data_IF_839452689972
#
_entry.id   IF_839452689972
#
_cell.length_a   1.000
_cell.length_b   1.000
_cell.length_c   1.000
_cell.angle_alpha   90.00
_cell.angle_beta   90.00
_cell.angle_gamma   90.00
#
_symmetry.space_group_name_H-M   'P 1'
#
loop_
_entity.id
_entity.type
_entity.pdbx_description
1 polymer ?
#
# COMPACT_ATOMS: atom_id res chain seq x y z
N UNK A 1 11.38 18.18 31.43
CA UNK A 1 12.73 19.09 30.95
C UNK A 1 12.58 19.11 29.37
N UNK A 2 12.15 17.88 28.70
CA UNK A 2 12.60 17.75 26.94
C UNK A 2 11.71 18.31 26.24
N UNK A 3 10.16 18.49 26.67
CA UNK A 3 9.15 19.07 25.79
C UNK A 3 9.30 20.63 25.49
N UNK A 4 9.87 21.40 25.89
CA UNK A 4 9.73 23.26 25.66
C UNK A 4 11.32 23.26 25.17
N UNK A 5 11.99 22.28 25.14
CA UNK A 5 13.05 22.51 23.50
C UNK A 5 12.27 22.27 22.21
N UNK A 6 11.94 20.59 22.34
CA UNK A 6 11.00 20.68 21.03
C UNK A 6 10.30 22.04 20.87
N UNK A 7 8.97 22.34 21.40
CA UNK A 7 8.51 23.42 21.03
C UNK A 7 9.06 24.71 20.50
N UNK A 8 10.31 24.92 20.95
CA UNK A 8 11.34 25.86 20.28
C UNK A 8 11.65 25.69 19.40
N UNK A 9 12.35 24.26 18.83
CA UNK A 9 13.07 24.47 17.56
C UNK A 9 12.00 24.26 16.44
N UNK A 10 10.70 23.52 17.31
CA UNK A 10 9.64 23.48 15.74
C UNK A 10 9.49 24.66 15.21
N UNK A 11 9.03 25.79 16.22
CA UNK A 11 8.53 26.96 15.56
C UNK A 11 9.57 27.88 14.69
N UNK A 12 10.97 27.62 15.10
CA UNK A 12 12.38 28.17 14.24
C UNK A 12 11.93 27.05 12.79
N UNK A 13 11.74 25.95 12.58
CA UNK A 13 11.56 25.34 11.78
C UNK A 13 10.25 25.38 10.73
N UNK A 14 8.66 25.84 11.05
CA UNK A 14 7.95 26.48 10.75
C UNK A 14 7.28 24.91 10.29
N UNK A 15 7.19 24.27 11.49
CA UNK A 15 6.94 22.67 11.74
C UNK A 15 5.07 23.12 12.27
N UNK A 16 4.04 22.34 11.62
CA UNK A 16 2.84 22.33 12.40
C UNK A 16 2.82 20.67 12.87
N UNK A 17 2.59 20.57 13.90
CA UNK A 17 2.42 19.16 14.30
C UNK A 17 2.22 18.01 13.64
N UNK A 18 1.43 18.24 12.90
CA UNK A 18 0.33 17.83 11.54
C UNK A 18 1.70 17.40 10.59
N UNK A 19 2.38 17.55 10.22
CA UNK A 19 3.72 17.68 9.29
C UNK A 19 4.65 16.86 9.42
N UNK A 20 4.24 16.32 10.82
CA UNK A 20 5.36 15.29 11.54
C UNK A 20 4.62 13.79 11.47
N UNK A 21 3.57 13.90 10.85
CA UNK A 21 2.57 12.24 10.55
C UNK A 21 2.24 11.96 12.19
N UNK A 22 1.65 10.62 12.31
CA UNK A 22 1.57 9.64 13.13
C UNK A 22 2.47 9.56 13.95
N UNK A 23 2.19 10.07 15.35
CA UNK A 23 2.93 9.55 16.29
C UNK A 23 3.52 8.10 16.42
N UNK A 24 3.36 6.91 15.90
CA UNK A 24 3.84 5.86 16.49
C UNK A 24 4.72 5.78 14.60
N UNK A 25 4.35 6.74 13.61
CA UNK A 25 4.85 6.08 12.21
C UNK A 25 6.40 6.24 12.30
N UNK A 26 7.07 5.93 11.29
CA UNK A 26 8.22 5.93 10.68
C UNK A 26 8.49 7.31 10.31
N UNK A 27 8.07 8.26 9.89
CA UNK A 27 7.94 10.01 9.67
C UNK A 27 8.13 10.90 11.15
N UNK A 28 7.30 10.42 11.49
CA UNK A 28 7.20 11.21 13.02
C UNK A 28 8.73 10.65 14.14
N UNK A 29 9.15 9.42 14.03
CA UNK A 29 10.55 9.41 14.30
C UNK A 29 11.60 9.90 14.02
N UNK A 30 11.95 9.49 12.57
CA UNK A 30 12.73 10.13 12.07
C UNK A 30 12.73 11.78 12.15
N UNK A 31 11.80 12.24 11.47
CA UNK A 31 12.09 13.77 11.19
C UNK A 31 12.22 14.32 13.23
N UNK A 32 11.35 13.58 14.13
CA UNK A 32 11.78 13.93 15.46
C UNK A 32 12.99 13.86 16.20
N UNK A 33 13.90 12.69 15.38
CA UNK A 33 14.85 12.03 15.96
C UNK A 33 16.23 13.02 15.24
N UNK A 34 15.92 13.73 14.11
CA UNK A 34 16.74 14.74 13.34
C UNK A 34 16.41 16.35 14.05
N UNK A 35 15.30 16.54 14.28
CA UNK A 35 15.40 18.02 14.96
C UNK A 35 15.91 17.46 16.38
N UNK A 36 15.97 16.76 16.85
CA UNK A 36 16.45 16.56 18.64
C UNK A 36 17.97 16.04 18.21
N UNK A 37 18.60 16.02 17.05
CA UNK A 37 20.27 16.10 16.85
C UNK A 37 20.83 14.45 16.71
N UNK A 38 19.94 13.89 17.29
CA UNK A 38 20.01 12.14 17.10
C UNK A 38 19.76 11.52 15.87
N UNK A 39 21.32 11.97 15.23
CA UNK A 39 21.19 11.75 13.45
C UNK A 39 21.58 10.18 13.48
N UNK A 40 22.58 9.70 13.94
CA UNK A 40 22.78 7.97 14.04
C UNK A 40 21.44 7.18 14.08
N UNK A 41 20.96 7.55 15.07
CA UNK A 41 19.33 6.96 15.66
C UNK A 41 18.85 7.02 14.08
N UNK A 42 18.47 8.24 14.00
CA UNK A 42 17.58 7.93 12.62
C UNK A 42 18.26 7.34 11.56
N UNK A 43 19.50 7.65 11.02
CA UNK A 43 20.20 6.76 10.38
C UNK A 43 19.95 5.70 10.52
N UNK A 44 20.15 4.84 11.27
CA UNK A 44 20.15 3.37 11.90
C UNK A 44 18.60 2.83 11.76
N UNK A 45 18.07 3.68 12.06
CA UNK A 45 15.96 3.43 12.43
C UNK A 45 15.99 3.30 10.43
N UNK A 46 16.33 4.18 9.59
CA UNK A 46 16.14 3.84 8.42
C UNK A 46 16.65 2.93 7.27
N UNK A 47 17.72 2.36 8.13
CA UNK A 47 18.43 1.36 7.67
C UNK A 47 18.03 -0.17 8.24
N UNK A 48 17.68 -0.11 9.55
CA UNK A 48 16.83 -1.24 10.16
C UNK A 48 15.55 -1.14 9.28
N UNK A 49 14.77 -0.06 8.77
CA UNK A 49 13.68 -0.62 8.06
C UNK A 49 13.38 -1.04 6.73
N UNK A 50 14.70 -0.52 6.29
CA UNK A 50 15.17 -1.09 4.95
C UNK A 50 15.51 -2.40 4.79
N UNK A 51 15.92 -3.18 6.03
CA UNK A 51 16.83 -4.21 5.87
C UNK A 51 15.79 -5.29 6.52
N UNK A 52 14.48 -5.27 6.75
CA UNK A 52 13.44 -5.52 7.91
C UNK A 52 13.03 -6.31 6.68
N UNK A 53 12.45 -7.19 7.06
CA UNK A 53 11.67 -8.20 5.92
C UNK A 53 10.35 -7.91 5.78
N UNK A 54 10.05 -7.43 4.57
CA UNK A 54 8.97 -6.93 4.15
C UNK A 54 7.94 -7.97 3.33
N UNK A 55 6.30 -7.74 4.09
CA UNK A 55 5.34 -9.34 3.47
C UNK A 55 5.20 -8.63 1.94
N UNK A 56 5.55 -8.04 1.69
CA UNK A 56 5.19 -7.35 0.16
C UNK A 56 6.82 -7.34 -0.78
N UNK A 57 6.54 -8.31 -1.96
CA UNK A 57 7.25 -8.43 -2.68
C UNK A 57 7.55 -6.89 -3.78
N UNK A 58 8.94 -6.88 -3.85
CA UNK A 58 9.41 -5.51 -4.33
C UNK A 58 9.44 -4.42 -3.91
N UNK A 59 8.93 -4.23 -2.34
CA UNK A 59 8.66 -3.05 -1.62
C UNK A 59 10.46 -2.92 -1.45
N UNK A 60 11.42 -3.40 -0.89
CA UNK A 60 12.77 -3.18 -0.65
C UNK A 60 13.10 -2.28 -1.45
N UNK A 61 13.49 -2.88 -3.03
CA UNK A 61 13.17 -2.28 -4.39
C UNK A 61 12.96 -0.73 -4.35
N UNK A 62 11.59 -0.71 -4.33
CA UNK A 62 10.96 0.89 -4.43
C UNK A 62 11.61 1.68 -3.44
N UNK A 63 11.60 1.50 -2.31
CA UNK A 63 11.58 1.99 -1.08
C UNK A 63 12.99 2.43 -0.09
N UNK A 64 13.83 1.51 -0.92
CA UNK A 64 15.78 2.00 -0.91
C UNK A 64 15.88 2.78 -1.45
N UNK A 65 15.92 3.05 -2.72
CA UNK A 65 15.93 4.53 -3.15
C UNK A 65 15.88 5.72 -2.43
N UNK A 66 14.66 5.00 -2.19
CA UNK A 66 14.10 6.69 -1.09
C UNK A 66 14.54 6.48 -0.03
N UNK A 67 15.25 5.93 1.09
CA UNK A 67 15.46 5.46 2.51
C UNK A 67 16.89 6.00 2.14
N UNK A 68 17.90 5.81 1.29
CA UNK A 68 19.24 6.05 0.62
C UNK A 68 19.40 8.02 0.58
N UNK A 69 18.45 8.47 -0.06
CA UNK A 69 18.53 9.32 -0.15
C UNK A 69 17.70 10.13 1.36
N UNK A 70 16.92 9.73 1.56
CA UNK A 70 16.97 10.08 3.20
C UNK A 70 17.96 10.55 4.35
N UNK A 71 19.16 9.44 3.99
CA UNK A 71 20.43 9.04 4.98
C UNK A 71 20.90 10.33 4.20
N UNK A 72 20.99 10.37 3.28
CA UNK A 72 21.83 11.34 2.45
C UNK A 72 21.52 12.74 3.00
N UNK A 73 20.25 12.98 2.98
CA UNK A 73 19.77 14.75 3.57
C UNK A 73 20.33 14.52 4.51
N UNK A 74 19.70 13.85 5.58
CA UNK A 74 20.23 13.11 7.38
C UNK A 74 21.94 13.66 7.49
N UNK A 75 23.01 13.39 6.45
CA UNK A 75 24.13 13.79 7.09
C UNK A 75 24.30 15.06 5.91
N UNK A 76 23.74 15.49 5.30
CA UNK A 76 23.51 16.99 5.16
C UNK A 76 23.42 17.79 6.02
N UNK A 77 22.26 17.95 6.86
CA UNK A 77 21.34 18.21 7.88
C UNK A 77 22.54 18.11 8.90
N UNK A 78 23.28 17.18 9.27
CA UNK A 78 24.47 16.77 10.11
C UNK A 78 25.56 18.03 10.29
N UNK A 79 25.77 17.60 8.69
CA UNK A 79 27.32 18.93 8.46
C UNK A 79 27.12 20.39 8.74
N UNK A 80 25.70 20.72 8.02
CA UNK A 80 25.18 22.09 8.31
C UNK A 80 25.34 22.45 9.33
N UNK A 81 24.73 21.80 10.50
CA UNK A 81 24.68 21.89 11.58
C UNK A 81 25.14 22.10 12.65
N UNK A 82 26.65 21.32 12.18
CA UNK A 82 27.58 21.14 13.50
C UNK A 82 28.90 21.69 12.60
N UNK A 83 28.77 22.93 11.31
CA UNK A 83 29.72 23.59 10.60
C UNK A 83 30.42 23.99 12.40
N UNK A 84 31.88 23.28 11.61
CA UNK A 84 33.42 23.79 12.67
C UNK A 84 33.19 25.38 12.86
N UNK A 85 32.96 26.35 13.47
CA UNK A 85 33.32 27.76 13.48
C UNK A 85 32.30 28.27 13.07
N UNK A 86 31.06 27.72 13.14
CA UNK A 86 30.08 28.27 12.77
C UNK A 86 29.82 30.01 13.71
N UNK A 87 30.46 30.17 14.52
CA UNK A 87 30.20 31.31 15.46
C UNK A 87 31.39 32.30 14.63
N UNK A 88 32.15 32.03 14.25
CA UNK A 88 33.17 32.55 13.53
C UNK A 88 33.18 33.41 12.06
N UNK A 89 31.82 32.65 11.29
CA UNK A 89 31.10 33.03 10.25
C UNK A 89 30.37 34.65 10.42
N UNK A 90 30.54 35.50 9.02
CA UNK A 90 29.41 36.14 9.33
C UNK A 90 28.14 36.08 9.10
N UNK A 91 27.27 36.98 9.48
CA UNK A 91 26.01 36.65 9.69
C UNK A 91 25.17 36.31 8.86
N UNK A 92 25.59 36.64 7.44
CA UNK A 92 25.02 36.01 6.04
C UNK A 92 25.45 35.11 5.61
N UNK A 93 26.49 34.26 6.34
CA UNK A 93 26.73 32.56 6.15
C UNK A 93 26.31 32.31 6.86
N UNK A 94 26.14 32.95 8.22
CA UNK A 94 25.16 31.30 9.40
C UNK A 94 23.67 31.38 8.71
N UNK A 95 23.34 32.50 8.52
CA UNK A 95 21.67 32.62 7.61
C UNK A 95 21.71 31.85 7.13
N UNK A 96 22.44 31.72 5.44
CA UNK A 96 22.74 30.68 4.43
C UNK A 96 22.77 29.31 4.67
N UNK A 97 23.15 28.82 5.63
CA UNK A 97 23.57 27.66 6.22
C UNK A 97 22.22 27.35 6.68
N UNK A 98 21.70 28.41 7.52
CA UNK A 98 20.18 28.10 8.38
C UNK A 98 19.07 27.53 7.04
N UNK A 99 19.44 28.50 5.90
CA UNK A 99 18.46 28.15 5.07
C UNK A 99 18.61 27.09 4.19
N UNK A 100 19.53 26.88 4.39
CA UNK A 100 20.20 25.25 3.36
C UNK A 100 19.93 24.19 4.32
N UNK A 101 20.00 24.38 5.89
CA UNK A 101 19.28 23.23 6.66
C UNK A 101 17.71 22.85 6.50
N UNK A 102 17.02 24.29 6.61
CA UNK A 102 15.48 24.13 6.35
C UNK A 102 15.26 23.61 4.72
N UNK A 103 15.97 23.69 3.78
CA UNK A 103 15.70 23.29 2.16
C UNK A 103 15.41 21.89 2.47
N UNK A 104 17.24 21.48 2.84
CA UNK A 104 17.31 19.53 3.29
C UNK A 104 15.94 19.10 3.97
N UNK A 105 16.07 19.91 5.81
CA UNK A 105 14.91 19.20 6.43
C UNK A 105 13.42 19.15 5.42
N UNK A 106 12.96 20.28 4.41
CA UNK A 106 11.46 20.10 3.95
C UNK A 106 11.34 19.11 2.85
N UNK A 107 13.02 18.78 2.37
CA UNK A 107 13.04 17.71 1.09
C UNK A 107 12.99 16.42 1.74
N UNK A 108 13.80 16.27 2.60
CA UNK A 108 13.86 14.66 4.07
C UNK A 108 12.13 14.62 4.54
N UNK A 109 11.13 15.71 4.67
CA UNK A 109 9.84 15.60 5.16
C UNK A 109 8.69 14.95 3.54
N UNK A 110 9.31 15.31 2.57
CA UNK A 110 8.94 14.92 1.73
C UNK A 110 9.40 13.32 1.06
N UNK A 111 10.33 13.23 1.26
CA UNK A 111 11.25 11.88 1.00
C UNK A 111 10.44 11.16 2.10
N UNK A 112 9.95 10.66 3.19
CA UNK A 112 9.07 10.49 4.44
C UNK A 112 7.73 10.01 4.19
N UNK A 113 7.70 11.27 3.65
CA UNK A 113 5.73 11.67 2.97
C UNK A 113 5.72 10.26 2.04
N UNK A 114 6.62 10.37 0.86
CA UNK A 114 6.55 9.32 -0.39
C UNK A 114 7.22 7.87 0.63
N UNK A 115 7.74 7.79 1.18
CA UNK A 115 8.13 6.22 1.74
C UNK A 115 6.80 5.59 2.50
N UNK A 116 5.79 6.52 3.20
CA UNK A 116 4.83 6.26 3.74
C UNK A 116 3.83 5.79 2.58
N UNK A 117 3.81 6.93 2.22
CA UNK A 117 2.37 6.69 0.75
C UNK A 117 2.70 5.15 0.12
N UNK A 118 4.30 4.76 0.09
CA UNK A 118 4.38 3.72 -1.04
C UNK A 118 4.12 2.54 -0.02
N UNK A 119 4.22 2.30 1.14
CA UNK A 119 3.86 1.35 2.37
C UNK A 119 2.01 1.59 2.09
N UNK A 120 1.48 2.68 2.40
CA UNK A 120 0.07 2.70 2.41
C UNK A 120 -0.69 2.16 0.88
N UNK A 121 -0.21 2.19 -0.48
CA UNK A 121 -0.11 1.45 -1.91
C UNK A 121 -0.04 0.45 -1.83
N UNK A 122 0.95 -0.12 -1.06
CA UNK A 122 0.55 -1.95 -1.24
C UNK A 122 -0.24 -2.63 -0.25
N UNK A 123 -0.07 -1.35 0.83
CA UNK A 123 -1.73 -2.60 2.00
C UNK A 123 -3.10 -1.80 1.02
N UNK A 124 -2.91 -1.03 0.47
CA UNK A 124 -4.12 -0.65 -0.63
C UNK A 124 -4.41 -2.10 -1.50
N UNK A 125 -3.36 -1.97 -2.49
CA UNK A 125 -3.15 -3.57 -3.28
C UNK A 125 -3.93 -4.54 -3.11
N UNK A 126 -3.15 -5.20 -1.93
CA UNK A 126 -3.21 -6.49 -1.45
C UNK A 126 -5.16 -6.61 -1.17
N UNK A 127 -5.67 -5.58 -0.11
CA UNK A 127 -7.13 -6.04 -0.05
C UNK A 127 -7.95 -5.55 -1.46
N UNK A 128 -7.09 -5.15 -2.35
CA UNK A 128 -7.86 -5.22 -3.70
C UNK A 128 -8.06 -6.19 -4.46
N UNK A 129 -6.33 -7.11 -4.15
CA UNK A 129 -6.48 -8.00 -4.44
C UNK A 129 -7.61 -9.41 -4.35
N UNK A 130 -7.05 -9.20 -2.63
CA UNK A 130 -8.39 -10.37 -2.03
C UNK A 130 -9.73 -10.25 -2.21
N UNK A 131 -10.32 -8.97 -2.60
CA UNK A 131 -11.77 -8.56 -2.84
C UNK A 131 -12.01 -9.35 -4.38
N UNK A 132 -10.88 -9.15 -5.28
CA UNK A 132 -10.89 -9.83 -6.68
C UNK A 132 -11.31 -11.71 -6.78
N UNK A 133 -10.39 -12.03 -5.78
CA UNK A 133 -9.79 -13.29 -5.58
C UNK A 133 -11.45 -13.88 -4.99
N UNK A 134 -12.11 -13.46 -3.82
CA UNK A 134 -13.70 -13.33 -3.11
C UNK A 134 -14.97 -13.34 -4.05
N UNK A 135 -14.31 -12.48 -5.09
CA UNK A 135 -15.84 -12.32 -6.15
C UNK A 135 -15.14 -13.08 -7.11
N UNK A 136 -14.04 -13.38 -7.70
CA UNK A 136 -13.92 -14.71 -8.20
C UNK A 136 -14.78 -15.94 -7.58
N UNK A 137 -14.28 -16.06 -6.76
CA UNK A 137 -14.65 -17.51 -5.73
C UNK A 137 -16.05 -17.82 -6.11
N UNK A 138 -16.54 -16.65 -5.65
CA UNK A 138 -18.77 -16.32 -5.40
C UNK A 138 -19.37 -16.54 -6.63
N UNK A 139 -18.40 -16.20 -7.77
CA UNK A 139 -19.21 -16.15 -9.29
C UNK A 139 -18.43 -17.59 -9.37
N UNK A 140 -17.12 -18.81 -9.27
CA UNK A 140 -17.49 -19.93 -9.89
C UNK A 140 -18.59 -20.61 -9.09
N UNK A 141 -18.54 -20.94 -7.49
CA UNK A 141 -19.47 -21.21 -6.75
C UNK A 141 -21.17 -21.19 -7.90
N UNK A 142 -21.02 -19.84 -7.98
CA UNK A 142 -22.81 -19.50 -8.86
C UNK A 142 -22.55 -20.36 -10.16
N UNK A 143 -21.34 -20.21 -11.10
CA UNK A 143 -21.56 -21.11 -12.42
C UNK A 143 -22.06 -22.77 -12.18
N UNK A 144 -21.00 -23.00 -11.04
CA UNK A 144 -21.43 -24.68 -11.12
C UNK A 144 -22.72 -24.84 -10.57
N UNK A 145 -22.95 -24.19 -9.69
CA UNK A 145 -24.51 -24.13 -9.04
C UNK A 145 -25.51 -24.15 -10.33
N UNK A 146 -25.92 -23.07 -11.07
CA UNK A 146 -26.44 -23.18 -12.57
C UNK A 146 -25.74 -23.96 -13.27
N UNK A 147 -24.62 -24.53 -13.67
CA UNK A 147 -24.67 -26.09 -14.45
C UNK A 147 -25.21 -27.12 -13.64
N UNK A 148 -25.60 -26.99 -12.59
CA UNK A 148 -25.89 -28.36 -12.03
C UNK A 148 -27.25 -28.24 -12.18
N UNK A 149 -27.99 -26.97 -11.76
CA UNK A 149 -29.75 -27.14 -12.17
C UNK A 149 -29.63 -27.05 -13.60
N UNK A 150 -29.26 -26.64 -14.53
CA UNK A 150 -29.04 -26.88 -16.02
C UNK A 150 -29.10 -28.67 -15.92
N UNK A 151 -28.11 -29.27 -15.92
CA UNK A 151 -27.74 -30.78 -16.03
C UNK A 151 -28.88 -31.46 -15.21
N UNK A 152 -29.33 -31.41 -14.52
CA UNK A 152 -30.84 -31.88 -13.39
C UNK A 152 -31.78 -31.76 -14.33
N UNK A 153 -32.24 -30.48 -14.84
CA UNK A 153 -33.52 -29.96 -15.78
C UNK A 153 -33.82 -31.13 -16.98
N UNK A 154 -32.04 -30.90 -17.71
CA UNK A 154 -32.09 -31.36 -18.80
C UNK A 154 -32.14 -33.06 -19.09
N UNK A 155 -31.55 -33.50 -17.44
CA UNK A 155 -32.42 -35.11 -16.73
C UNK A 155 -33.02 -34.98 -16.77
N UNK A 156 -34.05 -34.48 -16.04
CA UNK A 156 -35.23 -34.31 -15.53
C UNK A 156 -36.46 -34.91 -16.71
N UNK A 157 -36.44 -33.36 -17.67
CA UNK A 157 -37.68 -33.12 -18.41
C UNK A 157 -37.01 -34.06 -19.23
N UNK A 158 -35.41 -34.17 -19.71
CA UNK A 158 -35.37 -35.00 -21.20
C UNK A 158 -35.85 -36.17 -21.26
N UNK A 159 -35.44 -37.19 -20.00
CA UNK A 159 -36.18 -38.62 -20.23
C UNK A 159 -37.51 -38.51 -20.49
N UNK A 160 -38.41 -37.26 -19.61
CA UNK A 160 -40.29 -37.87 -19.76
C UNK A 160 -40.15 -36.86 -21.41
N UNK A 161 -39.41 -35.75 -21.99
CA UNK A 161 -40.07 -35.99 -23.12
C UNK A 161 -39.86 -36.95 -24.20
N UNK A 162 -38.64 -37.96 -24.27
CA UNK A 162 -38.26 -38.71 -24.97
C UNK A 162 -39.56 -39.91 -24.73
N UNK A 163 -39.63 -40.19 -23.48
CA UNK A 163 -40.87 -41.16 -23.17
C UNK A 163 -42.38 -40.35 -23.78
N UNK A 164 -42.67 -39.25 -23.38
CA UNK A 164 -44.12 -38.74 -24.11
C UNK A 164 -43.94 -38.89 -25.87
N UNK A 165 -42.38 -38.55 -26.66
CA UNK A 165 -42.32 -38.44 -27.80
C UNK A 165 -42.59 -40.22 -28.50
N UNK A 166 -41.86 -41.13 -27.64
CA UNK A 166 -42.02 -42.42 -28.01
C UNK A 166 -43.35 -43.13 -28.11
N UNK A 167 -44.21 -42.41 -27.13
CA UNK A 167 -45.87 -43.07 -26.93
C UNK A 167 -46.87 -41.87 -27.86
N UNK A 168 -46.33 -40.78 -28.05
CA UNK A 168 -47.02 -40.36 -29.66
C UNK A 168 -46.81 -41.21 -30.63
N UNK A 169 -45.66 -41.33 -31.08
CA UNK A 169 -45.08 -42.44 -32.18
C UNK A 169 -46.10 -43.66 -32.19
N UNK A 170 -45.76 -44.67 -31.05
CA UNK A 170 -46.47 -45.91 -31.00
C UNK A 170 -48.56 -45.26 -31.19
N UNK A 171 -49.02 -44.32 -30.63
CA UNK A 171 -50.48 -44.06 -30.75
C UNK A 171 -50.71 -43.70 -32.62
N UNK A 172 -50.02 -42.89 -32.67
CA UNK A 172 -49.38 -42.56 -34.52
C UNK A 172 -49.72 -43.66 -34.92
N UNK A 173 -48.81 -44.53 -35.25
CA UNK A 173 -48.73 -45.91 -35.89
C UNK A 173 -49.96 -46.61 -35.10
N UNK A 174 -50.48 -47.05 -34.39
CA UNK A 174 -51.58 -47.81 -34.35
C UNK A 174 -52.65 -47.07 -35.15
N UNK A 175 -53.02 -46.21 -34.94
CA UNK A 175 -53.85 -45.20 -35.75
C UNK A 175 -53.58 -45.37 -37.11
N UNK A 176 -52.67 -45.30 -37.66
CA UNK A 176 -52.11 -45.58 -39.37
C UNK A 176 -52.56 -47.19 -39.18
N UNK A 177 -52.31 -47.75 -38.78
CA UNK A 177 -52.61 -49.40 -39.23
C UNK A 177 -54.06 -49.56 -38.73
N UNK A 178 -54.84 -49.67 -37.94
CA UNK A 178 -56.12 -49.40 -37.54
C UNK A 178 -57.26 -48.54 -38.60
N UNK A 179 -56.24 -47.50 -39.79
CA UNK A 179 -56.69 -47.27 -40.57
C UNK A 179 -56.72 -48.11 -42.19
N UNK A 180 -55.63 -48.72 -42.23
CA UNK A 180 -54.83 -49.51 -43.16
C UNK A 180 -55.68 -50.68 -43.52
N UNK A 181 -56.37 -51.61 -42.16
CA UNK A 181 -56.60 -52.74 -41.85
C UNK A 181 -58.35 -52.42 -41.87
#
# INVERSE_FOLDING_TARGET
MGEVHLRNTTKAIDLDASDLGRPDGLRYTILTSVINEEYDRAIKTLKEFVESESEYPNFKMKVERYALHAIDLIYAIRTKRNFPGLSALTRTKQQELKEKFKEHFKELRLIMKKIENCMEELRISDVKSTRIVVRSLWLAVLTVFCTAVVYEICRGMGYTMMIYFDAQIESILHWMFSFLI
#
